data_IF_359965269427
#
_entry.id   IF_359965269427
#
_cell.length_a   1.000
_cell.length_b   1.000
_cell.length_c   1.000
_cell.angle_alpha   90.00
_cell.angle_beta   90.00
_cell.angle_gamma   90.00
#
_symmetry.space_group_name_H-M   'P 1'
#
loop_
_entity.id
_entity.type
_entity.pdbx_description
1 polymer ?
#
# COMPACT_ATOMS: atom_id res chain seq x y z
N UNK A 1 -8.28 10.49 7.53
CA UNK A 1 -7.53 9.67 8.54
C UNK A 1 -8.95 9.00 9.38
N UNK A 2 -9.81 7.82 9.19
CA UNK A 2 -10.72 6.56 10.24
C UNK A 2 -10.10 6.78 10.95
N UNK A 3 -9.28 6.96 11.91
CA UNK A 3 -8.77 5.64 12.82
C UNK A 3 -9.98 5.34 13.64
N UNK A 4 -9.92 3.80 13.29
CA UNK A 4 -10.97 2.71 14.20
C UNK A 4 -10.75 3.16 15.65
N UNK A 5 -12.01 2.54 15.93
CA UNK A 5 -12.04 2.36 18.39
C UNK A 5 -10.88 1.85 18.20
N UNK A 6 -10.34 2.21 19.43
CA UNK A 6 -8.89 1.17 19.97
C UNK A 6 -8.71 0.13 20.99
N UNK A 7 -9.62 -1.20 19.80
CA UNK A 7 -10.79 -2.49 20.40
C UNK A 7 -10.08 -3.46 19.21
N UNK A 8 -9.93 -3.06 17.84
CA UNK A 8 -10.02 -3.80 17.03
C UNK A 8 -8.67 -3.30 15.99
N UNK A 9 -7.70 -4.13 15.81
CA UNK A 9 -6.20 -3.92 15.25
C UNK A 9 -6.81 -3.77 13.68
N UNK A 10 -6.51 -2.52 12.76
CA UNK A 10 -6.40 -2.31 11.36
C UNK A 10 -5.32 -3.64 10.79
N UNK A 11 -5.75 -3.40 9.09
CA UNK A 11 -4.59 -4.18 8.08
C UNK A 11 -3.23 -3.62 8.34
N UNK A 12 -3.51 -2.29 8.51
CA UNK A 12 -1.81 -1.58 8.79
C UNK A 12 -1.71 -2.30 10.43
N UNK A 13 -1.82 -2.48 11.16
CA UNK A 13 -1.11 -2.83 12.37
C UNK A 13 -0.80 -4.33 12.09
N UNK A 14 -1.79 -5.30 11.34
CA UNK A 14 -1.67 -6.67 11.79
C UNK A 14 -0.37 -7.26 10.45
N UNK A 15 -0.27 -6.01 9.35
CA UNK A 15 0.59 -6.14 8.18
C UNK A 15 2.50 -6.20 8.80
N UNK A 16 2.88 -7.19 8.72
CA UNK A 16 4.47 -7.38 8.67
C UNK A 16 5.06 -6.17 7.65
N UNK A 17 6.12 -5.74 8.50
CA UNK A 17 6.32 -4.02 7.43
C UNK A 17 7.40 -4.77 7.03
N UNK A 18 8.58 -5.88 7.15
CA UNK A 18 9.50 -6.06 6.18
C UNK A 18 10.71 -5.32 6.84
N UNK A 19 12.12 -5.99 6.71
CA UNK A 19 13.22 -5.32 6.37
C UNK A 19 13.00 -4.13 5.60
N UNK A 20 14.00 -2.70 6.30
CA UNK A 20 14.00 -0.94 5.64
C UNK A 20 15.06 -1.47 4.74
N UNK A 21 14.44 -1.07 3.43
CA UNK A 21 14.99 -0.84 2.08
C UNK A 21 15.57 -0.04 1.52
N UNK A 22 15.01 1.30 2.39
CA UNK A 22 15.61 2.51 1.97
C UNK A 22 16.84 2.70 2.13
N UNK A 23 17.63 2.97 1.32
CA UNK A 23 18.85 3.70 1.40
C UNK A 23 18.94 4.91 2.20
N UNK A 24 20.60 4.65 3.22
CA UNK A 24 20.36 5.83 4.45
C UNK A 24 20.50 7.14 2.76
N UNK A 25 19.63 8.24 3.25
CA UNK A 25 19.77 9.50 2.67
C UNK A 25 21.10 10.15 2.48
N UNK A 26 21.72 9.86 4.06
CA UNK A 26 23.17 10.48 3.66
C UNK A 26 23.93 9.75 2.74
N UNK A 27 24.42 8.81 2.48
CA UNK A 27 25.03 7.95 1.76
C UNK A 27 24.82 8.11 0.32
N UNK A 28 23.21 8.31 0.02
CA UNK A 28 22.49 8.07 -1.16
C UNK A 28 23.01 9.79 -1.65
N UNK A 29 23.08 10.72 -0.88
CA UNK A 29 23.31 12.12 -0.70
C UNK A 29 25.53 12.46 -1.42
N UNK A 30 25.83 11.84 -0.48
CA UNK A 30 27.50 11.87 -0.93
C UNK A 30 27.58 11.61 -1.81
N UNK A 31 27.22 10.02 -2.37
CA UNK A 31 27.55 9.32 -3.19
C UNK A 31 26.63 10.39 -5.18
N UNK A 32 25.83 10.84 -4.64
CA UNK A 32 25.07 12.11 -5.57
C UNK A 32 26.35 12.72 -6.00
N UNK A 33 27.25 13.58 -4.65
CA UNK A 33 27.41 14.58 -4.86
C UNK A 33 29.34 14.33 -5.08
N UNK A 34 29.39 13.07 -5.01
CA UNK A 34 30.90 12.30 -5.67
C UNK A 34 30.65 12.23 -7.01
N UNK A 35 30.05 11.98 -8.17
CA UNK A 35 29.77 12.00 -9.20
C UNK A 35 29.43 13.21 -9.94
N UNK A 36 30.05 13.58 -11.02
CA UNK A 36 30.03 14.53 -11.76
C UNK A 36 28.49 15.01 -12.70
N UNK A 37 27.35 14.09 -12.67
CA UNK A 37 26.50 13.78 -14.26
C UNK A 37 25.82 12.92 -12.56
N UNK A 38 24.70 13.33 -12.50
CA UNK A 38 23.80 12.30 -11.99
C UNK A 38 22.38 12.85 -12.49
N UNK A 39 21.71 10.96 -12.48
CA UNK A 39 20.15 10.89 -13.10
C UNK A 39 19.69 10.87 -12.17
N UNK A 40 18.38 11.65 -12.30
CA UNK A 40 17.22 11.62 -11.74
C UNK A 40 15.89 11.36 -12.62
N UNK A 41 15.17 10.03 -12.15
CA UNK A 41 14.00 9.60 -12.55
C UNK A 41 13.05 9.95 -11.70
N UNK A 42 11.47 10.22 -11.66
CA UNK A 42 10.33 10.09 -11.21
C UNK A 42 9.58 8.96 -11.94
N UNK A 43 10.03 7.69 -10.49
CA UNK A 43 8.81 6.56 -10.91
C UNK A 43 7.52 6.95 -10.40
N UNK A 44 6.33 7.07 -11.46
CA UNK A 44 5.40 7.23 -11.27
C UNK A 44 4.60 5.76 -10.97
N UNK A 45 4.12 5.82 -9.59
CA UNK A 45 3.01 5.24 -9.27
C UNK A 45 3.78 3.55 -8.98
N UNK A 46 5.08 3.89 -8.16
CA UNK A 46 5.79 2.83 -8.23
C UNK A 46 5.32 1.43 -7.49
N UNK A 47 4.45 1.74 -6.35
CA UNK A 47 3.50 0.58 -5.27
C UNK A 47 2.70 -0.08 -6.59
N UNK A 48 1.64 0.31 -7.78
CA UNK A 48 1.22 -0.19 -8.78
C UNK A 48 2.28 -1.22 -10.15
N UNK A 49 3.62 -1.16 -9.76
CA UNK A 49 4.56 -1.69 -10.73
C UNK A 49 5.36 -2.79 -9.52
N UNK A 50 4.75 -2.87 -8.42
CA UNK A 50 5.55 -4.47 -7.60
C UNK A 50 4.73 -5.11 -7.32
N UNK A 51 4.20 -6.48 -8.21
CA UNK A 51 3.46 -7.18 -7.79
C UNK A 51 3.17 -7.91 -6.25
N UNK A 52 2.46 -8.14 -5.36
CA UNK A 52 2.04 -8.98 -4.79
C UNK A 52 2.01 -10.28 -4.98
N UNK A 53 2.98 -11.47 -4.08
CA UNK A 53 3.61 -12.75 -4.07
C UNK A 53 1.66 -13.58 -3.94
N UNK A 54 1.64 -14.12 -4.87
CA UNK A 54 -0.22 -14.80 -4.75
C UNK A 54 -0.24 -15.11 -3.13
N UNK A 55 0.55 -15.15 -2.53
CA UNK A 55 0.69 -16.22 -0.82
C UNK A 55 -0.35 -14.67 0.26
N UNK A 56 0.43 -13.70 -0.60
CA UNK A 56 -0.04 -13.01 0.18
C UNK A 56 -0.93 -11.93 -0.27
N UNK A 57 -1.81 -12.00 -1.37
CA UNK A 57 -2.98 -11.14 -1.64
C UNK A 57 -3.79 -11.45 -1.23
N UNK A 58 -4.08 -12.62 -0.36
CA UNK A 58 -5.16 -12.89 0.67
C UNK A 58 -5.40 -12.05 1.80
N UNK A 59 -4.05 -11.79 2.65
CA UNK A 59 -4.34 -10.46 3.58
C UNK A 59 -4.68 -9.33 2.99
N UNK A 60 -4.83 -8.90 1.60
CA UNK A 60 -5.31 -7.58 1.35
C UNK A 60 -6.91 -7.40 0.99
N UNK A 61 -7.93 -8.71 0.92
CA UNK A 61 -9.08 -8.40 0.94
C UNK A 61 -9.88 -7.48 1.51
N UNK A 62 -10.52 -6.89 0.87
CA UNK A 62 -11.79 -5.57 1.20
C UNK A 62 -12.83 -5.60 0.14
N UNK A 63 -13.87 -5.07 1.01
CA UNK A 63 -15.49 -5.51 1.14
C UNK A 63 -15.48 -4.31 0.18
N UNK A 64 -16.17 -4.07 -1.20
CA UNK A 64 -16.70 -3.40 -2.23
C UNK A 64 -18.08 -3.14 -1.95
N UNK A 65 -18.73 -2.00 -2.27
CA UNK A 65 -20.63 -2.21 -2.60
C UNK A 65 -20.30 -0.50 -3.66
N UNK A 66 -21.29 -0.96 -4.80
CA UNK A 66 -21.66 -0.22 -5.65
C UNK A 66 -22.10 0.71 -6.07
N UNK A 67 -23.01 0.52 -5.11
CA UNK A 67 -24.06 1.15 -4.58
C UNK A 67 -24.57 1.71 -2.80
N UNK A 68 -24.41 3.28 -2.49
CA UNK A 68 -24.93 3.43 -1.32
C UNK A 68 -26.09 3.58 -1.47
N UNK A 69 -26.58 2.76 -0.19
CA UNK A 69 -27.80 3.14 0.40
C UNK A 69 -28.65 4.20 0.41
N UNK A 70 -28.85 4.78 -1.05
CA UNK A 70 -30.12 6.30 -1.14
C UNK A 70 -31.63 5.51 -1.23
N UNK A 71 -31.78 3.80 -1.74
CA UNK A 71 -32.91 3.72 -1.79
C UNK A 71 -32.96 1.67 -1.14
N UNK A 72 -34.21 1.99 -0.16
CA UNK A 72 -34.56 0.87 0.90
C UNK A 72 -34.86 -0.59 0.40
N UNK A 73 -34.60 -0.68 -0.77
CA UNK A 73 -35.53 -2.08 -1.91
C UNK A 73 -33.67 -2.40 -2.77
N UNK A 74 -33.00 -1.73 -2.69
CA UNK A 74 -31.76 -2.55 -3.57
C UNK A 74 -31.22 -3.57 -2.41
N UNK A 75 -31.02 -5.53 -2.90
CA UNK A 75 -30.52 -6.48 -2.31
C UNK A 75 -28.61 -5.80 -3.08
N UNK A 76 -28.19 -5.25 -1.76
CA UNK A 76 -26.45 -5.21 -1.47
C UNK A 76 -26.35 -5.96 -2.07
N UNK A 77 -25.44 -6.54 -3.39
CA UNK A 77 -24.67 -7.77 -3.16
C UNK A 77 -23.04 -7.22 -2.94
N UNK A 78 -22.77 -7.25 -1.77
CA UNK A 78 -21.10 -6.72 -1.41
C UNK A 78 -20.34 -7.63 -2.47
N UNK A 79 -19.27 -7.30 -2.66
CA UNK A 79 -18.03 -7.99 -3.88
C UNK A 79 -16.56 -7.94 -2.93
N UNK A 80 -16.25 -9.20 -2.78
CA UNK A 80 -14.84 -9.06 -2.23
C UNK A 80 -13.92 -8.89 -3.47
N UNK A 81 -12.84 -7.88 -3.30
CA UNK A 81 -11.97 -7.61 -4.28
C UNK A 81 -10.22 -7.69 -2.84
N UNK A 82 -9.62 -8.26 -3.95
CA UNK A 82 -8.46 -8.39 -3.28
C UNK A 82 -7.41 -7.54 -4.55
N UNK A 83 -6.05 -7.15 -3.70
CA UNK A 83 -4.88 -6.33 -4.11
C UNK A 83 -3.98 -7.28 -4.86
N UNK A 84 -3.64 -7.28 -6.00
CA UNK A 84 -2.61 -8.02 -6.77
C UNK A 84 -1.18 -6.91 -6.56
N UNK A 85 -0.94 -5.86 -6.61
CA UNK A 85 -0.09 -5.30 -6.54
C UNK A 85 0.14 -4.08 -5.09
N UNK A 86 1.19 -3.90 -4.13
CA UNK A 86 1.48 -2.87 -3.42
C UNK A 86 0.36 -2.15 -3.09
N UNK A 87 -0.39 -1.61 -2.16
CA UNK A 87 -0.68 -1.00 -1.84
C UNK A 87 -0.43 0.47 -1.43
N UNK A 88 -0.69 1.52 -1.23
CA UNK A 88 -0.42 2.78 -0.60
C UNK A 88 -1.07 2.54 0.79
N UNK A 89 -0.18 3.63 1.79
CA UNK A 89 -0.21 3.66 3.15
C UNK A 89 -0.77 2.80 3.99
N UNK A 90 -0.29 1.73 3.52
CA UNK A 90 0.51 0.42 4.56
C UNK A 90 1.61 0.37 4.72
N UNK A 91 1.94 -0.21 6.35
CA UNK A 91 3.11 -0.40 6.79
C UNK A 91 4.07 -0.52 6.09
N UNK A 92 3.61 -1.95 5.22
CA UNK A 92 4.88 -2.51 4.08
C UNK A 92 4.55 -2.06 2.72
N UNK A 93 4.21 -0.67 2.64
CA UNK A 93 5.00 -0.39 1.55
C UNK A 93 5.77 0.83 1.74
N UNK A 94 6.11 1.28 2.87
CA UNK A 94 7.04 2.66 2.56
C UNK A 94 8.80 1.97 2.40
N UNK A 95 8.76 0.58 2.13
CA UNK A 95 10.40 0.00 2.19
C UNK A 95 10.57 0.22 0.99
#
# INVERSE_FOLDING_TARGET
MLRHAPSKPSLTDILFPGPNLNSNLFDLMFKFRRNSIALVADIKNIFLQIGLAENDRDSTRFLWVDQLPHDQNISMKPEIIRMTTALFEVTSSTF
#
